data_IF_750266161517
#
_entry.id   IF_750266161517
#
_cell.length_a   1.000
_cell.length_b   1.000
_cell.length_c   1.000
_cell.angle_alpha   90.00
_cell.angle_beta   90.00
_cell.angle_gamma   90.00
#
_symmetry.space_group_name_H-M   'P 1'
#
loop_
_entity.id
_entity.type
_entity.pdbx_description
1 polymer ?
#
# COMPACT_ATOMS: atom_id res chain seq x y z
N UNK A 1 -2.00 -3.69 -56.90
CA UNK A 1 -2.32 -5.44 -56.57
C UNK A 1 -1.79 -5.57 -55.30
N UNK A 2 -2.47 -5.36 -54.18
CA UNK A 2 -1.99 -5.81 -53.05
C UNK A 2 -2.60 -7.31 -52.81
N UNK A 3 -1.73 -8.09 -52.61
CA UNK A 3 -2.57 -9.78 -52.07
C UNK A 3 -1.90 -9.62 -50.52
N UNK A 4 -2.45 -9.86 -49.75
CA UNK A 4 -1.89 -10.31 -48.40
C UNK A 4 -0.88 -11.60 -48.47
N UNK A 5 0.03 -11.44 -47.23
CA UNK A 5 0.43 -12.19 -46.91
C UNK A 5 0.09 -12.55 -45.45
N UNK A 6 -0.93 -13.04 -44.59
CA UNK A 6 -1.51 -13.42 -43.63
C UNK A 6 0.30 -15.02 -43.31
N UNK A 7 0.69 -14.84 -41.95
CA UNK A 7 1.34 -16.26 -41.49
C UNK A 7 1.60 -16.10 -40.68
N UNK A 8 1.18 -17.83 -39.74
CA UNK A 8 0.46 -17.57 -38.37
C UNK A 8 1.86 -17.56 -37.07
N UNK A 9 1.12 -16.35 -36.59
CA UNK A 9 1.58 -16.21 -35.22
C UNK A 9 1.56 -17.36 -34.21
N UNK A 10 2.59 -17.40 -33.51
CA UNK A 10 3.16 -18.84 -32.88
C UNK A 10 1.88 -18.96 -31.77
N UNK A 11 1.24 -20.10 -31.85
CA UNK A 11 -0.11 -20.54 -31.28
C UNK A 11 0.55 -20.96 -29.92
N UNK A 12 0.16 -20.14 -28.91
CA UNK A 12 0.75 -20.91 -27.42
C UNK A 12 -0.31 -22.22 -26.81
N UNK A 13 0.50 -23.03 -27.15
CA UNK A 13 0.15 -24.76 -26.89
C UNK A 13 0.38 -24.96 -25.25
N UNK A 14 -0.45 -24.53 -23.82
CA UNK A 14 -0.66 -24.83 -22.73
C UNK A 14 -0.51 -26.23 -22.78
N UNK A 15 0.47 -27.31 -22.79
CA UNK A 15 0.73 -28.46 -22.20
C UNK A 15 0.81 -29.13 -20.79
N UNK A 16 -0.48 -30.13 -20.30
CA UNK A 16 -0.91 -30.09 -19.10
C UNK A 16 0.32 -31.41 -18.70
N UNK A 17 1.82 -30.80 -18.00
CA UNK A 17 2.15 -31.18 -16.99
C UNK A 17 3.77 -30.45 -17.15
N UNK A 18 3.51 -30.09 -15.71
CA UNK A 18 4.49 -30.02 -14.60
C UNK A 18 5.96 -29.47 -14.81
N UNK A 19 6.15 -28.49 -15.64
CA UNK A 19 7.05 -27.30 -15.26
C UNK A 19 7.16 -26.09 -14.62
N UNK A 20 6.43 -25.62 -14.23
CA UNK A 20 5.99 -24.09 -13.30
C UNK A 20 7.47 -23.43 -13.22
N UNK A 21 7.74 -22.08 -14.23
CA UNK A 21 9.04 -21.34 -14.44
C UNK A 21 10.10 -21.56 -15.10
N UNK A 22 10.51 -22.42 -16.06
CA UNK A 22 11.56 -22.50 -16.84
C UNK A 22 10.75 -21.65 -18.51
N UNK A 23 11.53 -20.89 -18.98
CA UNK A 23 11.37 -20.71 -20.49
C UNK A 23 12.58 -21.29 -21.33
N UNK A 24 11.72 -22.04 -22.09
CA UNK A 24 12.50 -23.08 -23.01
C UNK A 24 13.17 -22.15 -24.14
N UNK A 25 14.15 -22.53 -23.99
CA UNK A 25 15.18 -22.31 -25.54
C UNK A 25 14.38 -22.50 -26.82
N UNK A 26 14.22 -21.36 -27.71
CA UNK A 26 13.57 -21.18 -28.79
C UNK A 26 14.24 -21.66 -30.35
N UNK A 27 15.65 -22.31 -29.53
CA UNK A 27 16.35 -22.93 -31.16
C UNK A 27 15.73 -24.04 -30.82
N UNK A 28 15.50 -24.52 -32.36
CA UNK A 28 14.55 -26.09 -32.76
C UNK A 28 16.16 -27.27 -32.69
N UNK A 29 15.19 -28.07 -31.73
CA UNK A 29 16.26 -29.67 -31.03
C UNK A 29 16.84 -29.03 -30.00
N UNK A 30 16.45 -27.81 -28.81
CA UNK A 30 17.24 -27.66 -27.77
C UNK A 30 16.48 -27.98 -26.56
N UNK A 31 16.65 -28.75 -25.47
CA UNK A 31 15.91 -29.38 -24.24
C UNK A 31 16.50 -28.23 -23.35
N UNK A 32 16.99 -27.08 -23.22
CA UNK A 32 17.86 -26.12 -22.30
C UNK A 32 17.24 -25.30 -22.26
N UNK A 33 16.81 -24.43 -21.27
CA UNK A 33 15.99 -23.51 -20.57
C UNK A 33 16.59 -22.29 -20.48
N UNK A 34 16.26 -20.65 -20.68
CA UNK A 34 16.94 -19.51 -21.14
C UNK A 34 17.63 -18.81 -19.56
N UNK A 35 18.01 -18.41 -19.00
CA UNK A 35 19.43 -18.07 -18.04
C UNK A 35 19.33 -16.96 -18.43
N UNK A 36 19.52 -15.76 -17.25
CA UNK A 36 19.73 -14.24 -17.28
C UNK A 36 20.99 -14.04 -16.53
N UNK A 37 21.55 -13.25 -18.03
CA UNK A 37 22.95 -12.95 -17.23
C UNK A 37 22.56 -11.37 -16.91
N UNK A 38 22.95 -10.36 -15.60
CA UNK A 38 22.48 -9.01 -15.34
C UNK A 38 23.24 -8.76 -15.35
N UNK A 39 24.03 -7.59 -16.62
CA UNK A 39 25.57 -7.16 -17.03
C UNK A 39 25.28 -5.39 -16.09
N UNK A 40 26.01 -4.73 -15.90
CA UNK A 40 26.21 -3.31 -14.83
C UNK A 40 25.15 -2.82 -15.21
N UNK A 41 24.93 -2.84 -16.85
CA UNK A 41 23.72 -1.82 -17.20
C UNK A 41 22.86 -2.27 -17.74
N UNK A 42 21.52 -2.13 -18.43
CA UNK A 42 20.32 -2.93 -18.35
C UNK A 42 20.83 -3.13 -20.24
N UNK A 43 21.43 -2.54 -20.88
CA UNK A 43 21.72 -2.84 -22.42
C UNK A 43 22.40 -3.77 -22.62
N UNK A 44 23.27 -4.27 -20.93
CA UNK A 44 24.29 -5.59 -21.03
C UNK A 44 23.41 -6.52 -20.70
N UNK A 45 22.39 -6.57 -20.73
CA UNK A 45 21.09 -8.09 -19.91
C UNK A 45 21.37 -8.71 -21.01
N UNK A 46 21.45 -9.98 -20.94
CA UNK A 46 21.72 -10.83 -22.43
C UNK A 46 21.00 -12.37 -21.96
N UNK A 47 20.29 -12.89 -22.43
CA UNK A 47 19.45 -14.39 -22.20
C UNK A 47 20.23 -15.47 -22.75
N UNK A 48 20.70 -16.56 -22.17
CA UNK A 48 21.88 -18.11 -22.61
C UNK A 48 20.93 -19.00 -22.02
N UNK A 49 21.26 -19.73 -23.34
CA UNK A 49 20.76 -21.51 -23.21
C UNK A 49 21.33 -21.77 -21.85
N UNK A 50 21.17 -22.39 -21.69
CA UNK A 50 21.74 -23.49 -20.44
C UNK A 50 22.22 -24.48 -21.23
N UNK A 51 21.86 -25.16 -22.06
CA UNK A 51 22.65 -26.30 -22.79
C UNK A 51 23.34 -25.95 -24.24
N UNK A 52 23.25 -25.32 -24.65
CA UNK A 52 23.81 -24.68 -26.43
C UNK A 52 24.66 -23.66 -26.20
N UNK A 53 24.27 -22.75 -25.04
CA UNK A 53 25.32 -21.64 -24.61
C UNK A 53 24.98 -20.45 -25.60
N UNK A 54 24.96 -20.84 -26.98
CA UNK A 54 25.41 -20.16 -28.29
C UNK A 54 23.76 -19.20 -28.40
N UNK A 55 22.52 -19.19 -27.96
CA UNK A 55 21.36 -18.22 -27.67
C UNK A 55 21.86 -17.24 -26.75
N UNK A 56 21.83 -15.91 -27.69
CA UNK A 56 22.65 -15.12 -27.09
C UNK A 56 21.44 -13.59 -27.57
N UNK A 57 20.32 -13.81 -27.51
CA UNK A 57 19.82 -12.54 -28.22
C UNK A 57 19.65 -11.91 -26.89
N UNK A 58 19.55 -10.02 -27.22
CA UNK A 58 19.97 -9.32 -26.74
C UNK A 58 18.06 -8.71 -26.97
N UNK A 59 17.59 -8.69 -25.38
CA UNK A 59 15.86 -8.38 -25.50
C UNK A 59 15.35 -6.96 -26.64
N UNK A 60 15.29 -7.45 -27.96
CA UNK A 60 14.72 -6.00 -28.70
C UNK A 60 13.25 -6.33 -28.83
N UNK A 61 12.44 -6.39 -27.56
CA UNK A 61 10.62 -6.30 -27.67
C UNK A 61 10.37 -4.84 -27.10
N UNK A 62 10.41 -4.83 -28.54
CA UNK A 62 9.72 -2.54 -28.57
C UNK A 62 8.12 -2.98 -28.05
N UNK A 63 7.72 -2.09 -27.71
CA UNK A 63 6.27 -1.68 -27.59
C UNK A 63 5.81 -0.87 -28.81
N UNK A 64 5.27 -1.67 -29.61
CA UNK A 64 4.55 -0.96 -30.89
C UNK A 64 4.01 0.30 -30.88
N UNK A 65 3.19 0.63 -29.57
CA UNK A 65 2.98 2.00 -28.76
C UNK A 65 4.19 3.24 -29.01
N UNK A 66 4.99 2.80 -28.09
CA UNK A 66 5.89 3.77 -27.55
C UNK A 66 7.43 3.74 -29.06
N UNK A 67 7.60 2.73 -30.06
CA UNK A 67 7.96 3.06 -31.51
C UNK A 67 7.34 2.95 -31.96
N UNK A 68 7.35 3.88 -33.14
CA UNK A 68 6.99 4.02 -34.67
C UNK A 68 8.32 3.65 -35.23
N UNK A 69 7.97 2.79 -36.30
CA UNK A 69 9.44 2.51 -36.81
C UNK A 69 9.18 3.66 -38.21
N UNK A 70 10.21 4.25 -38.83
CA UNK A 70 9.56 5.16 -39.50
C UNK A 70 9.68 4.51 -41.33
N UNK A 71 8.69 5.12 -41.64
CA UNK A 71 7.81 5.04 -43.09
C UNK A 71 9.36 5.62 -44.35
N UNK A 72 9.30 4.93 -45.26
CA UNK A 72 10.70 5.40 -45.99
C UNK A 72 10.35 6.97 -46.34
N UNK A 73 10.98 7.95 -46.00
CA UNK A 73 10.77 9.24 -46.07
C UNK A 73 11.14 10.48 -45.16
N UNK A 74 10.47 9.71 -43.80
CA UNK A 74 10.47 10.70 -42.49
C UNK A 74 11.96 10.36 -41.52
N UNK A 75 12.58 11.11 -40.89
CA UNK A 75 13.37 10.98 -40.27
C UNK A 75 12.79 10.16 -39.37
N UNK A 76 14.13 9.37 -38.01
CA UNK A 76 13.63 8.60 -37.10
C UNK A 76 13.41 9.40 -36.48
N UNK A 77 12.02 9.26 -35.27
CA UNK A 77 12.00 9.97 -34.24
C UNK A 77 12.89 9.06 -33.71
N UNK A 78 13.53 9.34 -32.85
CA UNK A 78 15.10 8.90 -31.51
C UNK A 78 13.61 8.80 -30.54
N UNK A 79 13.44 8.04 -29.94
CA UNK A 79 12.99 7.78 -28.43
C UNK A 79 14.26 8.56 -27.71
N UNK A 80 13.78 9.99 -27.86
CA UNK A 80 14.43 10.82 -27.01
C UNK A 80 14.40 10.27 -25.33
N UNK A 81 14.97 9.09 -24.70
CA UNK A 81 15.24 9.24 -23.41
C UNK A 81 16.19 10.75 -23.10
N UNK A 82 15.98 11.63 -23.02
CA UNK A 82 16.40 12.76 -22.47
C UNK A 82 15.98 12.28 -20.75
N UNK A 83 17.93 11.99 -20.15
CA UNK A 83 17.42 12.14 -18.65
C UNK A 83 17.11 13.58 -18.31
N UNK A 84 16.20 13.83 -17.99
CA UNK A 84 16.08 15.02 -16.94
C UNK A 84 16.49 15.17 -15.95
N UNK A 85 17.95 15.86 -15.52
CA UNK A 85 18.13 15.70 -14.20
C UNK A 85 17.02 16.30 -13.26
N UNK A 86 16.18 15.24 -12.78
CA UNK A 86 15.63 16.25 -12.18
C UNK A 86 16.40 16.36 -10.36
N UNK A 87 15.74 17.06 -9.70
CA UNK A 87 16.53 17.98 -8.90
C UNK A 87 16.47 17.13 -7.62
N UNK A 88 15.54 15.76 -7.77
CA UNK A 88 15.53 15.10 -6.46
C UNK A 88 16.94 13.87 -6.84
N UNK A 89 17.50 14.17 -5.94
CA UNK A 89 18.98 13.15 -5.52
C UNK A 89 18.73 12.12 -5.07
N UNK A 90 17.39 11.47 -4.69
CA UNK A 90 16.70 10.22 -4.17
C UNK A 90 15.53 10.02 -4.75
N UNK A 91 14.88 9.32 -5.44
CA UNK A 91 13.73 9.07 -6.11
C UNK A 91 13.17 7.40 -5.42
N UNK A 92 12.32 7.09 -5.26
CA UNK A 92 11.62 5.80 -5.06
C UNK A 92 10.05 5.61 -5.83
N UNK A 93 9.89 4.49 -6.27
CA UNK A 93 8.39 4.06 -7.05
C UNK A 93 7.22 4.89 -6.30
N UNK A 94 6.30 6.03 -7.48
CA UNK A 94 4.86 5.74 -6.63
C UNK A 94 4.11 4.88 -6.74
N UNK A 95 4.02 4.20 -5.48
CA UNK A 95 2.98 3.19 -5.56
C UNK A 95 1.51 3.87 -4.52
N UNK A 96 0.97 3.62 -5.53
CA UNK A 96 -0.53 3.49 -4.61
C UNK A 96 -0.61 2.33 -4.35
N UNK A 97 -1.63 2.27 -2.94
CA UNK A 97 -2.21 1.06 -2.94
C UNK A 97 -3.28 1.18 -2.09
N UNK A 98 -4.47 -0.30 -2.57
CA UNK A 98 -5.60 -0.17 -1.94
C UNK A 98 -5.33 -1.48 -1.08
N UNK A 99 -6.67 -1.94 -0.47
CA UNK A 99 -7.01 -3.03 -0.06
C UNK A 99 -8.70 -3.56 -0.90
N UNK A 100 -8.52 -4.74 -0.78
CA UNK A 100 -9.74 -5.49 -1.01
C UNK A 100 -10.37 -6.89 -0.60
N UNK A 101 -11.35 -6.93 -0.16
CA UNK A 101 -12.23 -8.24 0.38
C UNK A 101 -11.92 -9.41 -1.20
N UNK A 102 -11.82 -10.29 -0.74
CA UNK A 102 -11.37 -11.55 -1.84
C UNK A 102 -12.35 -11.59 -2.79
N UNK A 103 -13.67 -11.37 -2.29
CA UNK A 103 -14.91 -11.80 -3.10
C UNK A 103 -15.23 -10.31 -3.67
N UNK A 104 -14.62 -9.21 -3.59
CA UNK A 104 -14.27 -7.96 -4.42
C UNK A 104 -15.31 -7.01 -3.83
N UNK A 105 -16.49 -7.93 -2.80
CA UNK A 105 -17.69 -6.55 -2.30
C UNK A 105 -16.82 -5.34 -1.78
N UNK A 106 -15.81 -5.20 -1.28
CA UNK A 106 -15.24 -3.50 -0.98
C UNK A 106 -14.49 -4.38 0.00
N UNK A 107 -13.95 -2.86 0.63
CA UNK A 107 -13.55 -2.41 1.70
C UNK A 107 -14.11 -1.78 3.48
N UNK A 108 -15.39 -1.88 3.26
CA UNK A 108 -16.14 -1.23 4.02
C UNK A 108 -16.00 -1.87 5.25
N UNK A 109 -15.66 -1.21 6.78
CA UNK A 109 -15.72 -2.54 7.44
C UNK A 109 -16.93 -3.31 7.56
N UNK A 110 -18.18 -3.21 7.02
CA UNK A 110 -19.38 -3.66 6.89
C UNK A 110 -18.60 -5.00 6.26
N UNK A 111 -18.16 -4.87 5.05
CA UNK A 111 -17.71 -6.21 4.33
C UNK A 111 -16.75 -6.99 4.88
N UNK A 112 -15.97 -6.27 5.63
CA UNK A 112 -14.80 -7.01 6.30
C UNK A 112 -15.18 -7.89 7.48
N UNK A 113 -16.18 -7.11 8.34
CA UNK A 113 -16.68 -8.08 9.25
C UNK A 113 -17.67 -9.01 8.68
N UNK A 114 -18.13 -9.06 7.68
CA UNK A 114 -19.03 -10.44 6.66
C UNK A 114 -18.26 -11.28 6.60
N UNK A 115 -16.91 -10.56 5.98
CA UNK A 115 -15.85 -11.72 5.18
C UNK A 115 -15.32 -12.37 6.81
N UNK A 116 -15.11 -11.69 7.80
CA UNK A 116 -14.20 -12.51 9.56
C UNK A 116 -15.48 -13.59 9.84
N UNK A 117 -17.28 -13.59 10.25
CA UNK A 117 -17.61 -14.07 10.19
C UNK A 117 -17.94 -15.41 9.31
N UNK A 118 -17.54 -15.30 8.22
CA UNK A 118 -17.73 -16.13 7.06
C UNK A 118 -16.62 -16.90 7.25
N UNK A 119 -15.38 -16.51 7.59
CA UNK A 119 -13.90 -17.15 7.71
C UNK A 119 -14.24 -18.03 9.03
N UNK A 120 -15.01 -17.71 10.19
CA UNK A 120 -15.44 -18.46 11.71
C UNK A 120 -16.06 -19.38 11.24
N UNK A 121 -17.20 -19.58 10.01
CA UNK A 121 -17.79 -20.84 9.39
C UNK A 121 -16.62 -21.47 8.85
N UNK A 122 -15.66 -21.66 8.06
CA UNK A 122 -14.89 -22.48 7.62
C UNK A 122 -13.92 -22.86 8.46
N UNK A 123 -13.78 -22.93 9.77
CA UNK A 123 -12.59 -23.75 10.38
C UNK A 123 -11.35 -23.24 10.46
N UNK A 124 -11.26 -21.89 9.49
CA UNK A 124 -10.01 -20.65 10.67
C UNK A 124 -9.47 -20.99 11.22
N UNK A 125 -8.10 -21.82 11.58
CA UNK A 125 -7.59 -21.99 13.10
C UNK A 125 -7.05 -20.77 13.36
N UNK A 126 -7.09 -19.19 13.02
CA UNK A 126 -6.14 -18.63 13.25
C UNK A 126 -7.75 -17.03 12.95
N UNK A 127 -8.71 -17.26 13.18
CA UNK A 127 -9.88 -16.71 13.18
C UNK A 127 -9.88 -16.06 14.56
N UNK A 128 -9.68 -14.58 14.81
CA UNK A 128 -9.76 -14.01 16.32
C UNK A 128 -10.65 -12.97 15.77
N UNK A 129 -11.67 -12.83 17.39
CA UNK A 129 -11.93 -11.53 17.66
C UNK A 129 -12.07 -11.22 18.51
N UNK A 130 -12.57 -9.74 19.45
CA UNK A 130 -12.40 -9.52 20.85
C UNK A 130 -13.49 -9.92 21.44
N UNK A 131 -14.54 -10.95 21.36
CA UNK A 131 -15.35 -11.57 21.62
C UNK A 131 -15.34 -12.83 22.14
N UNK A 132 -13.45 -13.30 21.76
CA UNK A 132 -13.20 -14.33 22.19
C UNK A 132 -12.48 -14.31 23.54
N UNK A 133 -11.92 -13.17 24.08
CA UNK A 133 -11.38 -13.08 25.50
C UNK A 133 -12.32 -12.39 26.45
N UNK A 134 -11.98 -12.63 27.31
CA UNK A 134 -13.04 -12.56 28.94
C UNK A 134 -13.76 -11.24 29.05
N UNK A 135 -14.79 -10.85 29.66
CA UNK A 135 -15.41 -9.63 29.52
C UNK A 135 -14.87 -8.32 29.94
N UNK A 136 -14.38 -9.09 31.35
CA UNK A 136 -13.18 -8.32 31.86
C UNK A 136 -12.07 -7.52 31.62
N UNK A 137 -11.30 -8.48 30.58
CA UNK A 137 -10.70 -7.91 29.74
C UNK A 137 -10.81 -7.38 28.11
N UNK A 138 -12.14 -7.53 27.95
CA UNK A 138 -12.53 -6.95 27.01
C UNK A 138 -12.99 -5.41 27.09
N UNK A 139 -13.31 -5.08 28.36
CA UNK A 139 -13.36 -3.72 29.06
C UNK A 139 -12.12 -3.12 28.72
N UNK A 140 -10.67 -3.66 29.22
CA UNK A 140 -9.47 -2.48 28.50
C UNK A 140 -9.59 -1.96 26.92
N UNK A 141 -10.37 -2.92 25.85
CA UNK A 141 -9.88 -2.77 25.04
C UNK A 141 -11.03 -1.47 24.52
N UNK A 142 -12.01 -1.93 24.97
CA UNK A 142 -13.30 -0.61 24.85
C UNK A 142 -12.62 0.45 26.24
N UNK A 143 -12.36 0.58 27.16
CA UNK A 143 -12.46 1.53 27.78
C UNK A 143 -11.32 2.41 27.98
N UNK A 144 -10.16 1.37 27.34
CA UNK A 144 -8.89 2.19 27.58
C UNK A 144 -8.28 2.47 25.74
N UNK A 145 -8.77 1.74 24.93
CA UNK A 145 -8.14 1.94 23.68
C UNK A 145 -9.03 2.34 22.68
N UNK A 146 -10.65 2.87 23.59
CA UNK A 146 -11.49 3.97 22.84
C UNK A 146 -12.22 2.52 21.12
N UNK A 147 -11.90 1.23 21.44
CA UNK A 147 -12.03 0.56 20.07
C UNK A 147 -13.50 0.10 20.93
N UNK A 148 -14.78 -0.31 19.47
CA UNK A 148 -15.84 -1.08 19.41
C UNK A 148 -15.35 -2.97 19.63
N UNK A 149 -14.41 -3.10 18.43
CA UNK A 149 -14.50 -4.27 18.32
C UNK A 149 -12.66 -4.45 17.56
N UNK A 150 -12.00 -5.22 17.88
CA UNK A 150 -10.56 -5.90 16.76
C UNK A 150 -10.98 -7.31 16.79
N UNK A 151 -10.68 -7.58 15.04
CA UNK A 151 -11.21 -8.98 14.16
C UNK A 151 -10.24 -9.37 13.76
N UNK A 152 -10.15 -10.73 13.25
CA UNK A 152 -8.97 -10.99 12.29
C UNK A 152 -10.03 -11.17 10.94
N UNK A 153 -9.49 -11.08 9.09
CA UNK A 153 -9.86 -11.36 7.80
C UNK A 153 -8.83 -12.62 7.62
N UNK A 154 -8.89 -13.39 7.07
CA UNK A 154 -7.99 -14.69 6.56
C UNK A 154 -7.85 -14.03 5.10
N UNK A 155 -8.46 -13.41 4.47
CA UNK A 155 -8.82 -13.43 2.70
C UNK A 155 -8.85 -11.91 2.50
N UNK A 156 -7.68 -10.96 2.73
CA UNK A 156 -7.68 -9.63 2.58
C UNK A 156 -6.29 -9.40 1.15
N UNK A 157 -7.53 -8.93 0.28
CA UNK A 157 -6.09 -8.71 -0.86
C UNK A 157 -5.75 -7.30 -0.95
N UNK A 158 -4.09 -7.06 -1.23
CA UNK A 158 -3.96 -5.77 -1.05
C UNK A 158 -3.51 -5.60 -2.99
N UNK A 159 -4.15 -4.60 -3.51
CA UNK A 159 -3.67 -4.04 -4.40
C UNK A 159 -2.91 -2.83 -4.73
N UNK A 160 -1.42 -3.10 -5.30
CA UNK A 160 -0.69 -2.17 -5.29
C UNK A 160 -0.18 -1.81 -6.87
N UNK A 161 -0.53 -0.53 -7.25
CA UNK A 161 -0.35 0.28 -8.26
C UNK A 161 1.35 1.04 -8.69
N UNK A 162 2.08 0.37 -9.32
CA UNK A 162 3.37 1.52 -9.58
C UNK A 162 2.82 2.31 -10.96
N UNK A 163 2.97 4.11 -10.53
CA UNK A 163 2.55 5.06 -12.06
C UNK A 163 3.82 5.68 -11.83
N UNK A 164 4.78 5.63 -11.22
CA UNK A 164 6.13 6.35 -11.54
C UNK A 164 7.06 6.43 -10.40
N UNK A 165 7.59 7.68 -10.29
CA UNK A 165 8.55 8.08 -9.46
C UNK A 165 7.97 8.86 -8.69
N UNK A 166 8.50 9.55 -7.15
CA UNK A 166 8.46 10.33 -6.61
C UNK A 166 9.77 10.69 -5.79
N UNK A 167 9.59 12.03 -5.16
CA UNK A 167 10.59 11.90 -4.34
C UNK A 167 10.76 11.05 -3.48
N UNK A 168 11.96 11.02 -2.96
CA UNK A 168 12.09 10.21 -1.32
C UNK A 168 12.51 11.07 -0.18
N UNK A 169 11.74 12.16 -0.34
CA UNK A 169 11.85 13.50 0.65
C UNK A 169 10.61 13.84 0.96
N UNK A 170 10.95 13.62 2.57
CA UNK A 170 9.51 14.17 3.48
C UNK A 170 8.73 14.73 3.07
N UNK A 171 7.41 15.02 3.22
CA UNK A 171 6.64 15.85 2.90
C UNK A 171 6.86 17.53 4.21
N UNK A 172 7.12 17.24 5.05
CA UNK A 172 7.55 18.01 6.35
C UNK A 172 8.79 19.11 5.82
N UNK A 173 8.74 20.46 5.88
CA UNK A 173 9.85 20.90 6.04
C UNK A 173 10.99 21.08 4.68
N UNK A 174 10.05 20.47 3.56
CA UNK A 174 11.06 20.69 2.37
C UNK A 174 10.19 21.80 1.16
N UNK A 175 10.99 22.69 0.98
CA UNK A 175 10.36 23.62 -0.50
C UNK A 175 10.85 22.87 -1.74
N UNK A 176 9.72 22.16 -2.36
CA UNK A 176 9.40 21.03 -2.96
C UNK A 176 7.90 21.26 -3.47
N UNK A 177 7.54 21.65 -4.90
CA UNK A 177 6.67 21.78 -5.29
C UNK A 177 6.36 20.57 -5.89
N UNK A 178 4.74 20.30 -6.39
CA UNK A 178 4.62 19.08 -6.45
C UNK A 178 5.00 18.20 -7.70
N UNK A 179 6.11 19.32 -9.16
CA UNK A 179 6.38 18.79 -9.79
C UNK A 179 7.93 17.59 -9.37
N UNK A 180 8.25 18.07 -7.91
CA UNK A 180 9.59 18.04 -7.70
C UNK A 180 9.05 16.65 -6.68
N UNK A 181 7.61 16.75 -5.87
CA UNK A 181 7.33 14.85 -5.08
C UNK A 181 6.99 14.36 -5.95
N UNK A 182 6.13 14.75 -7.47
CA UNK A 182 5.99 13.71 -8.22
C UNK A 182 6.89 13.61 -9.37
N UNK A 183 8.33 13.04 -8.71
CA UNK A 183 9.47 13.63 -9.95
C UNK A 183 9.08 12.68 -11.00
N UNK A 184 8.04 11.95 -11.68
CA UNK A 184 8.31 11.53 -12.69
C UNK A 184 6.58 10.59 -12.72
N UNK A 185 5.76 11.02 -13.19
CA UNK A 185 4.61 9.33 -13.78
C UNK A 185 4.79 8.83 -15.21
N UNK A 186 4.26 7.80 -15.23
CA UNK A 186 4.19 7.11 -16.07
C UNK A 186 3.30 7.71 -17.19
N UNK A 187 4.24 8.32 -17.96
CA UNK A 187 3.17 9.66 -18.84
C UNK A 187 2.80 8.86 -20.53
N UNK A 188 1.40 8.62 -20.89
CA UNK A 188 1.12 8.59 -22.28
C UNK A 188 1.66 9.48 -22.81
N UNK A 189 1.46 9.85 -24.28
CA UNK A 189 2.05 10.95 -25.45
C UNK A 189 0.68 11.46 -26.01
N UNK A 190 -0.20 11.21 -25.21
CA UNK A 190 -1.56 11.16 -25.71
C UNK A 190 -2.47 11.12 -24.36
N UNK A 191 -2.75 12.39 -24.02
CA UNK A 191 -3.37 13.12 -23.44
C UNK A 191 -4.73 12.41 -22.93
N UNK A 192 -5.53 11.86 -23.52
CA UNK A 192 -6.57 10.96 -23.80
C UNK A 192 -6.62 9.85 -23.06
N UNK A 193 -5.47 9.35 -23.26
CA UNK A 193 -5.06 7.81 -22.88
C UNK A 193 -4.85 7.48 -21.39
N UNK A 194 -5.40 6.53 -20.84
CA UNK A 194 -5.15 5.99 -19.57
C UNK A 194 -3.69 5.49 -19.04
N UNK A 195 -2.96 6.06 -18.14
CA UNK A 195 -1.20 6.21 -17.87
C UNK A 195 -1.48 4.06 -17.50
N UNK A 196 -0.59 3.95 -18.42
CA UNK A 196 0.61 2.43 -18.18
C UNK A 196 1.23 2.36 -16.44
N UNK A 197 0.51 1.40 -15.94
CA UNK A 197 0.93 0.93 -14.71
C UNK A 197 1.19 -0.06 -14.14
N UNK A 198 2.37 -0.72 -13.41
CA UNK A 198 2.71 -1.91 -13.19
C UNK A 198 1.55 -2.05 -11.84
N UNK A 199 0.51 -3.28 -11.95
CA UNK A 199 -0.14 -3.76 -10.71
C UNK A 199 0.33 -5.24 -10.00
N UNK A 200 0.33 -4.96 -9.28
CA UNK A 200 0.63 -6.07 -8.27
C UNK A 200 -0.29 -6.37 -7.26
N UNK A 201 -1.00 -7.82 -7.02
CA UNK A 201 -2.20 -7.87 -6.32
C UNK A 201 -1.44 -9.36 -5.27
N UNK A 202 -1.90 -8.98 -3.86
CA UNK A 202 -1.09 -9.59 -2.96
C UNK A 202 -2.08 -10.44 -1.82
N UNK A 203 -2.55 -11.55 -1.00
CA UNK A 203 -3.53 -11.40 -0.35
C UNK A 203 -2.34 -11.97 0.90
N UNK A 204 -3.39 -11.72 1.60
CA UNK A 204 -2.70 -12.09 3.13
C UNK A 204 -3.80 -12.19 4.34
N UNK A 205 -3.59 -12.17 5.28
CA UNK A 205 -4.20 -11.79 6.87
C UNK A 205 -4.48 -10.44 7.24
N UNK A 206 -6.07 -10.34 7.40
CA UNK A 206 -5.88 -8.63 7.72
C UNK A 206 -6.13 -8.46 9.52
N UNK A 207 -6.15 -7.75 10.27
CA UNK A 207 -6.40 -7.17 11.55
C UNK A 207 -7.31 -5.68 11.30
N UNK A 208 -8.64 -6.06 11.38
CA UNK A 208 -9.37 -4.31 11.56
C UNK A 208 -9.70 -4.03 13.22
N UNK A 209 -9.03 -2.92 13.25
CA UNK A 209 -8.88 -2.04 14.83
C UNK A 209 -10.90 -0.83 14.25
N UNK A 210 -11.59 -1.20 15.26
CA UNK A 210 -12.96 -0.87 14.61
C UNK A 210 -12.58 0.84 16.21
N UNK A 211 -12.82 1.41 15.41
CA UNK A 211 -12.46 2.87 16.85
C UNK A 211 -13.70 3.54 17.51
N UNK A 212 -14.02 3.67 17.96
CA UNK A 212 -15.18 4.20 18.89
C UNK A 212 -15.09 5.62 18.21
N UNK A 213 -16.35 5.84 17.11
CA UNK A 213 -16.50 7.35 16.44
C UNK A 213 -16.82 8.53 17.64
N UNK A 214 -17.67 7.58 18.96
CA UNK A 214 -18.13 9.07 18.96
C UNK A 214 -17.00 9.27 20.58
N UNK A 215 -15.77 8.71 21.03
CA UNK A 215 -14.83 9.25 21.17
C UNK A 215 -14.19 10.40 20.10
N UNK A 216 -13.58 9.86 19.10
CA UNK A 216 -13.34 10.47 17.92
C UNK A 216 -13.66 11.73 17.70
N UNK A 217 -15.31 11.65 17.64
CA UNK A 217 -15.72 12.65 17.73
C UNK A 217 -15.69 13.50 19.06
N UNK A 218 -15.35 13.79 19.81
CA UNK A 218 -15.37 14.22 21.02
C UNK A 218 -13.80 14.49 21.28
N UNK A 219 -12.66 14.23 20.55
CA UNK A 219 -11.47 14.11 20.36
C UNK A 219 -11.28 15.30 19.25
N UNK A 220 -11.86 15.35 18.43
CA UNK A 220 -11.71 16.23 17.24
C UNK A 220 -12.57 17.78 16.85
N UNK A 221 -13.66 17.89 17.92
CA UNK A 221 -14.74 18.80 18.33
C UNK A 221 -14.79 18.84 19.63
N UNK A 222 -14.63 18.39 20.51
CA UNK A 222 -15.13 17.93 21.85
C UNK A 222 -16.01 17.82 22.19
N UNK A 223 -16.89 17.35 21.55
CA UNK A 223 -18.58 16.89 21.57
C UNK A 223 -19.39 17.89 20.52
N UNK A 224 -18.81 18.97 19.56
CA UNK A 224 -20.27 19.90 19.15
C UNK A 224 -20.08 19.44 18.04
N UNK A 225 -19.71 18.44 17.00
CA UNK A 225 -20.47 17.36 15.84
C UNK A 225 -20.20 16.06 15.91
N UNK A 226 -21.42 15.73 15.47
CA UNK A 226 -21.46 14.04 14.72
C UNK A 226 -20.36 13.47 13.98
N UNK A 227 -19.46 12.45 14.43
CA UNK A 227 -18.64 11.71 13.67
C UNK A 227 -18.66 11.73 11.78
N UNK A 228 -20.16 11.52 11.79
CA UNK A 228 -20.46 11.11 10.55
C UNK A 228 -20.24 12.44 9.74
N UNK A 229 -20.66 13.37 10.22
CA UNK A 229 -20.36 15.46 9.60
C UNK A 229 -19.09 15.74 9.67
N UNK A 230 -18.51 15.33 10.48
CA UNK A 230 -16.93 15.18 10.46
C UNK A 230 -16.11 14.74 9.47
N UNK A 231 -16.49 13.64 9.59
CA UNK A 231 -15.87 12.64 8.38
C UNK A 231 -15.77 12.69 7.05
N UNK A 232 -17.41 13.49 6.66
CA UNK A 232 -17.75 13.57 5.65
C UNK A 232 -17.28 15.32 5.13
N UNK A 233 -16.74 16.29 5.85
CA UNK A 233 -16.70 17.24 6.00
C UNK A 233 -14.97 17.27 5.50
N UNK A 234 -14.24 16.34 6.25
CA UNK A 234 -12.91 16.55 5.97
C UNK A 234 -12.53 15.78 4.77
N UNK A 235 -13.28 14.19 4.55
CA UNK A 235 -12.94 13.87 3.31
C UNK A 235 -13.08 14.55 1.93
N UNK A 236 -14.81 15.22 2.13
CA UNK A 236 -14.43 16.56 0.84
C UNK A 236 -13.30 17.34 0.83
N UNK A 237 -13.04 18.13 1.96
CA UNK A 237 -11.80 18.93 1.98
C UNK A 237 -10.62 18.20 1.42
N UNK A 238 -10.05 16.98 1.75
CA UNK A 238 -9.24 16.42 1.32
C UNK A 238 -9.18 15.96 -0.32
N UNK A 239 -10.17 15.62 -0.82
CA UNK A 239 -10.18 15.43 -2.19
C UNK A 239 -10.45 16.88 -2.76
N UNK A 240 -11.13 18.38 -2.60
CA UNK A 240 -10.86 19.60 -2.82
C UNK A 240 -9.35 20.38 -2.90
N UNK A 241 -8.51 19.86 -1.96
CA UNK A 241 -7.02 20.30 -1.61
C UNK A 241 -6.28 19.30 -2.47
N UNK A 242 -5.10 20.33 -3.20
CA UNK A 242 -4.06 19.84 -3.82
C UNK A 242 -3.08 19.20 -3.35
N UNK A 243 -1.90 18.57 -3.76
CA UNK A 243 -0.90 17.66 -3.17
C UNK A 243 0.11 18.85 -2.40
N UNK A 244 0.51 19.90 -2.17
CA UNK A 244 1.40 21.40 -1.79
C UNK A 244 0.26 21.21 -0.96
N UNK A 245 -0.96 21.98 -0.88
CA UNK A 245 -1.67 22.10 0.09
C UNK A 245 -1.87 21.01 1.60
N UNK A 246 -1.58 19.94 0.82
CA UNK A 246 -1.87 18.78 2.07
C UNK A 246 -0.95 18.93 2.98
N UNK A 247 0.69 18.85 1.66
CA UNK A 247 2.95 18.76 2.50
C UNK A 247 2.62 19.93 3.25
N UNK A 248 2.08 21.18 3.05
CA UNK A 248 1.94 22.50 3.99
C UNK A 248 1.72 22.59 4.84
N UNK A 249 0.61 21.52 5.21
CA UNK A 249 -0.21 21.62 6.64
C UNK A 249 -1.18 22.56 7.03
N UNK A 250 -1.69 23.21 5.67
CA UNK A 250 -2.58 24.52 5.97
C UNK A 250 -4.17 23.98 5.84
N UNK A 251 -4.55 22.81 6.15
CA UNK A 251 -5.38 21.66 5.88
C UNK A 251 -7.09 22.03 6.82
N UNK A 252 -6.46 22.47 8.24
CA UNK A 252 -7.37 22.51 9.08
C UNK A 252 -8.06 21.14 9.34
N UNK A 253 -7.61 20.21 9.07
CA UNK A 253 -8.29 18.96 8.95
C UNK A 253 -7.69 18.30 10.64
N UNK A 254 -8.39 17.45 11.04
CA UNK A 254 -8.51 17.19 12.44
C UNK A 254 -8.35 15.72 13.04
N UNK A 255 -9.71 14.88 11.72
CA UNK A 255 -9.71 13.77 12.17
C UNK A 255 -8.70 12.85 11.24
N UNK A 256 -8.36 13.39 10.51
CA UNK A 256 -7.60 12.90 9.21
C UNK A 256 -6.33 12.87 9.55
N UNK A 257 -5.26 13.80 10.77
CA UNK A 257 -4.38 13.61 10.91
C UNK A 257 -4.12 12.55 12.15
N UNK A 258 -5.59 12.55 13.23
CA UNK A 258 -5.44 11.52 14.46
C UNK A 258 -5.30 9.97 13.81
N UNK A 259 -6.55 10.39 12.74
CA UNK A 259 -6.45 8.26 12.40
C UNK A 259 -4.90 7.74 11.53
N UNK A 260 -4.32 8.88 10.64
CA UNK A 260 -3.29 8.53 10.28
C UNK A 260 -2.08 8.45 11.19
N UNK A 261 -1.73 9.18 12.32
CA UNK A 261 -1.08 9.01 13.31
C UNK A 261 -1.38 7.98 13.83
N UNK A 262 -2.31 7.48 14.64
CA UNK A 262 -3.34 5.97 15.07
C UNK A 262 -2.19 4.72 14.33
N UNK A 263 -2.96 5.11 12.84
CA UNK A 263 -2.66 3.86 12.02
C UNK A 263 -0.95 3.60 12.18
N UNK A 264 0.00 4.47 11.76
CA UNK A 264 1.64 4.91 12.27
C UNK A 264 1.69 3.89 13.72
N UNK A 265 1.09 4.42 14.45
CA UNK A 265 1.79 3.59 15.78
C UNK A 265 0.72 2.47 15.89
N UNK A 266 0.17 2.05 15.75
CA UNK A 266 -0.60 0.91 15.34
C UNK A 266 0.50 0.11 14.30
N UNK A 267 0.62 0.78 12.97
CA UNK A 267 1.92 -0.18 12.24
C UNK A 267 3.35 -0.45 12.90
N UNK A 268 3.67 0.60 13.35
CA UNK A 268 5.21 0.32 14.10
C UNK A 268 5.08 -0.64 15.34
N UNK A 269 4.33 -0.83 15.98
CA UNK A 269 4.09 -1.30 17.51
C UNK A 269 3.73 -3.07 16.74
N UNK A 270 2.85 -3.07 15.66
CA UNK A 270 2.42 -4.47 15.02
C UNK A 270 4.55 -5.15 14.83
N UNK A 271 4.90 -3.92 13.56
CA UNK A 271 6.40 -4.60 13.35
C UNK A 271 7.14 -5.01 14.38
N UNK A 272 7.01 -4.17 15.51
CA UNK A 272 8.16 -4.38 16.65
C UNK A 272 7.69 -5.78 17.59
N UNK A 273 6.25 -6.02 17.88
CA UNK A 273 5.57 -7.30 18.24
C UNK A 273 6.01 -8.48 16.96
N UNK A 274 5.76 -8.47 16.50
CA UNK A 274 5.98 -9.82 14.68
C UNK A 274 7.08 -10.22 15.05
N UNK A 275 8.56 -8.80 14.80
CA UNK A 275 9.86 -8.95 14.65
C UNK A 275 9.85 -8.97 13.34
N UNK A 276 9.18 -8.55 12.22
CA UNK A 276 8.87 -8.89 10.76
C UNK A 276 8.83 -7.42 9.74
N UNK A 277 10.09 -7.25 9.52
CA UNK A 277 10.11 -5.90 8.68
C UNK A 277 9.19 -6.26 7.56
N UNK A 278 9.00 -5.52 6.65
CA UNK A 278 8.26 -4.83 4.92
C UNK A 278 7.21 -5.75 4.72
N UNK A 279 6.34 -6.36 6.04
CA UNK A 279 5.74 -7.72 5.53
C UNK A 279 3.96 -6.78 5.80
N UNK A 280 3.86 -5.55 6.28
CA UNK A 280 2.70 -5.02 6.45
C UNK A 280 2.09 -3.53 5.61
N UNK A 281 0.69 -4.24 5.06
CA UNK A 281 0.20 -3.17 4.55
C UNK A 281 -0.47 -2.28 5.74
N UNK A 282 -0.67 -0.58 5.90
CA UNK A 282 -2.17 -0.17 6.55
C UNK A 282 -2.93 0.62 5.90
N UNK A 283 -4.26 0.47 6.16
CA UNK A 283 -5.26 1.36 5.76
C UNK A 283 -6.25 2.02 6.70
N UNK A 284 -6.68 3.36 7.18
CA UNK A 284 -7.41 4.07 7.28
C UNK A 284 -8.86 4.07 6.41
N UNK A 285 -10.18 3.65 7.60
CA UNK A 285 -11.67 4.19 6.62
C UNK A 285 -12.00 5.22 7.35
N UNK A 286 -11.78 6.16 7.40
CA UNK A 286 -12.35 7.45 7.76
C UNK A 286 -13.95 7.52 7.69
N UNK A 287 -14.76 6.70 6.97
CA UNK A 287 -16.05 7.58 6.85
C UNK A 287 -16.69 6.21 8.43
N UNK A 288 -15.91 5.44 8.62
CA UNK A 288 -16.27 4.29 9.26
C UNK A 288 -15.27 3.72 10.89
N UNK A 289 -14.73 4.87 10.97
CA UNK A 289 -13.46 4.94 11.78
C UNK A 289 -13.02 4.10 12.28
N UNK A 290 -12.55 3.33 11.28
CA UNK A 290 -11.24 1.95 11.49
C UNK A 290 -10.39 2.30 10.92
N UNK A 291 -9.20 1.35 11.20
CA UNK A 291 -8.03 1.12 10.96
C UNK A 291 -7.33 -0.35 10.19
N UNK A 292 -7.46 -0.38 9.10
CA UNK A 292 -6.93 -2.37 8.63
C UNK A 292 -5.53 -2.25 8.70
N UNK A 293 -4.71 -3.53 9.09
CA UNK A 293 -3.73 -3.99 9.03
C UNK A 293 -3.43 -5.07 8.14
N UNK A 294 -2.73 -5.43 7.38
CA UNK A 294 -2.80 -6.31 6.12
C UNK A 294 -1.16 -6.74 5.69
N UNK A 295 -1.30 -8.46 6.00
CA UNK A 295 -0.43 -8.77 5.50
C UNK A 295 -0.14 -8.71 3.75
N UNK A 296 1.44 -8.21 3.60
CA UNK A 296 1.76 -7.88 2.14
C UNK A 296 2.48 -9.32 1.51
N UNK A 297 2.68 -10.22 2.46
CA UNK A 297 3.08 -11.47 1.92
C UNK A 297 2.79 -12.55 2.93
N UNK A 298 2.74 -13.92 2.22
CA UNK A 298 2.30 -15.15 2.76
C UNK A 298 3.71 -15.55 3.64
N UNK A 299 3.21 -14.96 4.75
CA UNK A 299 4.18 -15.25 6.29
C UNK A 299 3.86 -16.59 6.96
N UNK A 300 3.09 -17.42 6.38
CA UNK A 300 2.65 -18.44 7.36
C UNK A 300 1.98 -18.51 8.50
N UNK A 301 2.03 -19.07 9.80
CA UNK A 301 1.75 -18.81 10.76
C UNK A 301 1.85 -17.54 11.60
N UNK A 302 3.03 -16.80 10.84
CA UNK A 302 4.10 -15.80 11.44
C UNK A 302 3.79 -14.19 11.59
N UNK A 303 2.80 -14.17 11.02
CA UNK A 303 2.49 -12.64 10.85
C UNK A 303 1.40 -11.68 11.82
N UNK A 304 0.65 -10.75 11.37
CA UNK A 304 -0.64 -10.26 12.44
C UNK A 304 -1.05 -11.31 13.13
N UNK A 305 -1.62 -13.42 12.75
CA UNK A 305 -2.03 -13.82 13.54
C UNK A 305 -1.07 -13.83 14.54
N UNK A 306 0.22 -13.50 14.92
CA UNK A 306 1.11 -13.77 16.21
C UNK A 306 0.31 -12.44 17.36
N UNK A 307 -0.56 -11.50 16.51
CA UNK A 307 -0.64 -10.72 17.64
C UNK A 307 -2.39 -10.73 18.28
N UNK A 308 -2.72 -11.15 17.75
CA UNK A 308 -3.88 -12.42 18.09
C UNK A 308 -4.24 -13.49 18.42
N UNK A 309 -2.54 -14.55 18.33
CA UNK A 309 -3.08 -15.88 19.13
C UNK A 309 -3.27 -16.04 20.30
N UNK A 310 -3.17 -15.03 21.11
CA UNK A 310 -2.99 -15.35 22.23
C UNK A 310 -4.81 -15.02 23.33
N UNK A 311 -5.49 -16.00 23.58
CA UNK A 311 -6.86 -16.65 23.67
C UNK A 311 -7.04 -15.43 25.08
N UNK A 312 -5.83 -14.73 25.80
CA UNK A 312 -6.46 -13.86 26.90
C UNK A 312 -6.37 -12.38 26.27
N UNK A 313 -5.88 -11.86 25.14
CA UNK A 313 -5.54 -10.59 24.07
C UNK A 313 -4.05 -10.15 24.72
N UNK A 314 -3.74 -11.05 25.43
CA UNK A 314 -2.48 -9.92 26.12
C UNK A 314 -1.10 -9.50 25.14
N UNK A 315 -1.26 -9.93 23.97
CA UNK A 315 -0.22 -10.33 22.95
C UNK A 315 -0.34 -8.67 22.51
N UNK A 316 -1.81 -8.63 22.10
CA UNK A 316 -2.65 -7.43 21.48
C UNK A 316 -2.41 -6.47 22.63
N UNK A 317 -3.01 -6.74 23.36
CA UNK A 317 -2.40 -5.64 24.64
C UNK A 317 -1.45 -4.82 24.88
N UNK A 318 -0.19 -5.75 24.46
CA UNK A 318 0.84 -5.01 24.66
C UNK A 318 1.14 -4.29 23.02
N UNK A 319 0.66 -4.53 22.13
CA UNK A 319 0.80 -4.31 21.29
C UNK A 319 -0.14 -2.87 21.44
N UNK A 320 -1.18 -2.76 21.60
CA UNK A 320 -1.87 -1.37 21.75
C UNK A 320 -1.35 -0.62 23.17
N UNK A 321 -0.64 -1.18 23.95
CA UNK A 321 0.57 -0.40 24.94
C UNK A 321 1.36 0.36 24.30
N UNK A 322 2.38 -0.47 23.43
CA UNK A 322 3.22 0.12 22.99
C UNK A 322 2.78 1.07 21.77
N UNK A 323 1.59 1.11 21.07
CA UNK A 323 0.83 2.25 20.18
C UNK A 323 0.93 3.23 21.05
N UNK A 324 0.18 3.30 22.39
CA UNK A 324 -0.15 4.35 23.12
C UNK A 324 1.54 4.84 23.55
N UNK A 325 2.29 4.22 23.43
CA UNK A 325 3.68 4.72 23.82
C UNK A 325 4.61 5.45 22.93
N UNK A 326 4.15 5.30 21.81
CA UNK A 326 4.65 5.32 20.39
C UNK A 326 4.21 7.36 20.03
N UNK A 327 2.66 7.09 20.67
CA UNK A 327 2.06 8.13 20.60
C UNK A 327 2.18 9.19 21.66
N UNK A 328 2.74 9.17 22.85
CA UNK A 328 2.28 9.99 23.84
C UNK A 328 4.43 10.30 24.21
N UNK A 329 5.13 9.34 24.18
CA UNK A 329 6.40 9.59 24.74
C UNK A 329 7.33 9.40 23.73
N UNK A 330 7.22 10.66 22.57
CA UNK A 330 8.54 10.73 21.75
C UNK A 330 9.47 11.70 22.52
N UNK A 331 10.71 10.83 22.16
CA UNK A 331 11.66 11.08 23.01
C UNK A 331 12.49 12.16 22.35
N UNK A 332 12.40 12.89 21.60
CA UNK A 332 12.50 13.91 20.33
C UNK A 332 11.53 15.02 21.20
N UNK A 333 10.63 15.38 22.03
CA UNK A 333 9.32 15.90 21.97
C UNK A 333 8.98 16.92 20.70
N UNK A 334 8.58 16.27 19.77
CA UNK A 334 7.96 16.50 18.51
C UNK A 334 6.73 17.19 18.91
N UNK A 335 6.76 18.38 17.85
CA UNK A 335 5.24 19.04 17.44
C UNK A 335 3.90 17.79 17.51
N UNK A 336 3.95 17.74 16.39
CA UNK A 336 3.10 16.62 15.62
C UNK A 336 3.45 15.36 15.21
N UNK A 337 4.82 14.81 14.72
CA UNK A 337 5.38 13.85 14.29
C UNK A 337 7.12 13.76 14.49
N UNK A 338 7.58 12.74 14.06
CA UNK A 338 9.15 13.28 13.84
C UNK A 338 9.81 11.65 13.13
N UNK A 339 10.60 11.39 12.77
CA UNK A 339 11.51 9.84 12.80
C UNK A 339 11.46 9.25 14.05
N UNK A 340 11.65 9.65 15.03
CA UNK A 340 11.69 9.02 16.51
C UNK A 340 10.54 8.65 17.04
N UNK A 341 8.82 8.77 16.59
CA UNK A 341 8.12 8.03 16.87
C UNK A 341 7.28 7.63 15.60
N UNK A 342 5.67 8.48 15.57
CA UNK A 342 5.05 8.18 14.13
C UNK A 342 5.38 8.48 12.68
N UNK A 343 6.53 9.06 12.58
CA UNK A 343 7.05 9.11 11.23
C UNK A 343 7.60 7.74 10.39
N UNK A 344 7.55 6.84 9.26
CA UNK A 344 7.64 6.18 8.68
C UNK A 344 8.53 6.57 7.01
N UNK A 345 9.38 5.73 7.08
CA UNK A 345 10.35 5.56 5.61
C UNK A 345 10.06 4.94 4.74
N UNK A 346 8.66 4.17 4.77
CA UNK A 346 8.20 3.17 3.82
C UNK A 346 7.28 3.76 2.54
N UNK A 347 8.15 3.88 1.70
CA UNK A 347 7.46 4.53 0.43
C UNK A 347 5.85 3.74 0.30
N UNK A 348 5.34 2.91 0.76
CA UNK A 348 4.06 2.57 0.42
C UNK A 348 2.53 3.15 1.32
N UNK A 349 3.27 4.31 2.07
CA UNK A 349 3.21 5.06 2.99
C UNK A 349 1.53 5.97 2.34
N UNK A 350 0.53 5.40 1.76
CA UNK A 350 -0.51 5.82 1.53
C UNK A 350 -1.92 5.43 2.66
N UNK A 351 -2.00 6.07 3.52
CA UNK A 351 -2.93 5.46 4.51
C UNK A 351 -4.41 4.95 3.87
N UNK A 352 -4.87 5.95 3.03
CA UNK A 352 -6.15 5.74 2.66
C UNK A 352 -7.22 5.04 1.88
N UNK A 353 -8.22 4.52 1.39
CA UNK A 353 -8.57 3.64 0.66
C UNK A 353 -8.89 4.71 -0.36
N UNK A 354 -8.89 4.00 -1.89
CA UNK A 354 -9.01 4.74 -3.13
C UNK A 354 -10.53 5.16 -3.37
N UNK A 355 -11.26 4.47 -2.78
CA UNK A 355 -12.99 4.69 -2.69
C UNK A 355 -13.05 6.20 -1.73
N UNK A 356 -12.10 6.56 -0.89
CA UNK A 356 -12.68 8.01 0.06
C UNK A 356 -11.69 8.79 -0.26
N UNK A 357 -10.62 8.86 -0.99
CA UNK A 357 -9.30 9.81 -1.09
C UNK A 357 -9.17 9.62 -2.40
N UNK A 358 -9.32 10.26 -3.32
CA UNK A 358 -9.42 9.98 -4.92
C UNK A 358 -7.80 10.08 -5.20
N UNK A 359 -7.14 11.25 -4.43
CA UNK A 359 -6.44 12.14 -4.68
C UNK A 359 -4.59 11.57 -4.09
N UNK A 360 -3.60 11.74 -4.62
CA UNK A 360 -2.17 11.38 -3.93
C UNK A 360 -1.94 12.49 -2.56
N UNK A 361 -2.14 11.90 -1.12
CA UNK A 361 -1.57 12.48 0.02
C UNK A 361 -0.33 11.69 0.02
N UNK A 362 0.76 12.75 0.52
CA UNK A 362 1.89 12.54 0.51
C UNK A 362 2.35 11.70 1.64
N UNK A 363 3.48 10.74 1.56
CA UNK A 363 3.53 10.33 3.19
C UNK A 363 3.84 10.97 4.30
N UNK A 364 3.05 10.83 5.19
CA UNK A 364 4.02 11.35 6.63
C UNK A 364 3.46 12.50 6.18
N UNK A 365 2.56 13.18 5.68
CA UNK A 365 1.58 14.63 5.62
C UNK A 365 0.50 14.16 6.46
N UNK A 366 -0.13 15.05 7.52
CA UNK A 366 -1.26 14.64 7.96
C UNK A 366 -1.06 13.93 9.24
N UNK A 367 -0.04 14.55 10.15
CA UNK A 367 0.03 13.39 11.14
C UNK A 367 -0.46 14.36 12.51
N UNK A 368 -1.38 14.37 13.63
CA UNK A 368 -1.05 14.54 15.04
C UNK A 368 -1.37 13.47 15.23
N UNK A 369 0.35 13.27 16.58
CA UNK A 369 0.44 12.34 17.28
C UNK A 369 -0.32 12.41 18.60
N UNK A 370 -0.13 13.79 19.09
CA UNK A 370 -1.07 14.12 20.59
C UNK A 370 -2.72 13.87 20.32
N UNK A 371 -3.00 14.00 18.71
CA UNK A 371 -4.34 14.11 18.92
C UNK A 371 -5.00 12.81 18.70
N UNK A 372 -4.35 12.25 17.92
CA UNK A 372 -4.49 10.75 18.54
C UNK A 372 -3.81 9.78 19.80
N UNK A 373 -3.06 10.58 20.78
CA UNK A 373 -2.96 9.60 22.32
C UNK A 373 -4.02 10.24 22.78
N UNK A 374 -4.66 11.12 23.00
CA UNK A 374 -5.86 11.54 23.10
C UNK A 374 -7.01 10.44 22.92
N UNK A 375 -7.18 10.17 22.01
CA UNK A 375 -8.22 8.97 21.92
C UNK A 375 -8.10 7.22 22.74
N UNK A 376 -6.46 7.84 23.03
CA UNK A 376 -5.78 5.91 24.25
C UNK A 376 -6.38 6.86 25.47
N UNK A 377 -6.27 8.19 25.72
CA UNK A 377 -6.18 8.60 27.48
C UNK A 377 -7.53 9.26 27.96
N UNK A 378 -8.10 9.43 26.91
CA UNK A 378 -9.73 9.55 27.46
C UNK A 378 -10.79 8.52 27.86
N UNK A 379 -10.35 7.23 27.73
CA UNK A 379 -11.16 6.36 27.91
C UNK A 379 -11.43 5.83 29.79
#
# INVERSE_FOLDING_TARGET
MQESIDGPGPSVVISKEDTRDRIACPENNCSGHLHVNLGDRLAGVRFFCSESRNHNDQFYGQCPTCHKPAADGEEEVLSEMRPKTIDAKHTQPLILEDIVSNDGTGTSLEALYEASEINQADDDTYHWNLDTITPGSQAIFYDTFSLNDVFTVSDVSSVSAVYGYESNVDSRGTDLETHGRLARSFSSSDSDRERTAYLTRREGRGIVFDLRTDVLADVVSNGDAEYEAIAARELTQLNDFDTDEIADGETGLRLTPLLHAYQHALYQAAIEETGLEDFLAAKVLIEEGAIVLVEQRDVGAGGLSQITMNKTGSVLLRTLQRTEEILSDCSRDCTDACLSCVFTDDARCHPFVSREVEGYVPANSLLDRHLAAEVIRRA
#
